data_IF_348736964664
#
_entry.id   IF_348736964664
#
_cell.length_a   1.000
_cell.length_b   1.000
_cell.length_c   1.000
_cell.angle_alpha   90.00
_cell.angle_beta   90.00
_cell.angle_gamma   90.00
#
_symmetry.space_group_name_H-M   'P 1'
#
loop_
_entity.id
_entity.type
_entity.pdbx_description
1 polymer ?
#
# COMPACT_ATOMS: atom_id res chain seq x y z
N UNK A 1 -27.03 39.60 9.03
CA UNK A 1 -25.97 39.12 9.56
C UNK A 1 -25.76 37.72 9.02
N UNK A 2 -24.51 37.16 8.22
CA UNK A 2 -24.18 35.88 8.43
C UNK A 2 -24.03 34.98 9.85
N UNK A 3 -24.80 34.33 9.93
CA UNK A 3 -24.51 33.43 10.67
C UNK A 3 -23.62 32.53 10.70
N UNK A 4 -22.34 33.19 11.62
CA UNK A 4 -20.96 32.26 11.52
C UNK A 4 -21.34 30.64 12.43
N UNK A 5 -20.82 30.06 11.53
CA UNK A 5 -20.94 28.85 12.05
C UNK A 5 -19.80 28.21 13.16
N UNK A 6 -19.33 28.46 13.90
CA UNK A 6 -18.14 27.95 15.50
C UNK A 6 -18.02 26.59 15.10
N UNK A 7 -16.80 26.03 15.32
CA UNK A 7 -16.38 24.08 15.58
C UNK A 7 -15.50 24.31 16.37
N UNK A 8 -16.45 23.48 17.55
CA UNK A 8 -15.66 22.84 18.74
C UNK A 8 -14.05 22.47 18.20
N UNK A 9 -12.67 22.15 19.08
CA UNK A 9 -12.07 21.69 19.23
C UNK A 9 -12.22 20.06 20.14
N UNK A 10 -12.22 18.99 19.03
CA UNK A 10 -12.61 17.86 19.46
C UNK A 10 -11.11 17.21 20.19
N UNK A 11 -10.21 17.53 19.19
CA UNK A 11 -8.90 16.87 19.13
C UNK A 11 -7.83 17.64 19.79
N UNK A 12 -7.72 18.27 21.06
CA UNK A 12 -6.92 19.56 21.27
C UNK A 12 -4.88 19.49 20.89
N UNK A 13 -4.48 17.84 21.18
CA UNK A 13 -3.15 17.81 20.80
C UNK A 13 -3.30 16.81 19.89
N UNK A 14 -3.73 17.57 18.79
CA UNK A 14 -3.75 16.76 17.37
C UNK A 14 -2.42 17.01 16.65
N UNK A 15 -2.17 16.07 15.98
CA UNK A 15 -0.96 16.15 14.70
C UNK A 15 -1.71 15.55 13.07
N UNK A 16 -1.13 16.34 12.11
CA UNK A 16 -1.41 15.86 11.10
C UNK A 16 0.21 15.33 10.16
N UNK A 17 -0.20 14.32 9.69
CA UNK A 17 0.82 13.71 8.71
C UNK A 17 0.86 14.03 7.48
N UNK A 18 1.57 14.41 6.47
CA UNK A 18 1.42 14.03 5.10
C UNK A 18 2.61 13.10 4.76
N UNK A 19 2.02 11.88 4.48
CA UNK A 19 3.69 10.71 4.33
C UNK A 19 3.85 10.67 2.65
N UNK A 20 4.79 10.72 2.15
CA UNK A 20 5.78 10.97 0.88
C UNK A 20 6.40 9.79 1.23
N UNK A 21 7.07 9.51 0.21
CA UNK A 21 7.51 8.62 -0.22
C UNK A 21 9.27 8.63 -0.09
N UNK A 22 9.90 10.09 0.49
CA UNK A 22 11.30 10.49 0.93
C UNK A 22 11.16 10.84 1.76
N UNK A 23 10.03 11.81 2.28
CA UNK A 23 9.91 12.44 3.56
C UNK A 23 8.42 12.34 3.76
N UNK A 24 8.38 12.83 5.29
CA UNK A 24 7.03 13.10 6.40
C UNK A 24 7.01 14.19 6.65
N UNK A 25 5.95 15.15 6.31
CA UNK A 25 5.89 16.76 6.26
C UNK A 25 4.48 16.57 7.48
N UNK A 26 5.07 16.97 9.05
CA UNK A 26 4.28 16.62 10.06
C UNK A 26 3.54 17.57 10.57
N UNK A 27 2.55 18.75 10.68
CA UNK A 27 2.40 19.43 11.58
C UNK A 27 1.38 19.35 13.07
N UNK A 28 1.85 19.94 14.10
CA UNK A 28 1.50 20.07 15.48
C UNK A 28 0.61 21.17 15.73
N UNK A 29 0.69 22.02 14.71
CA UNK A 29 -0.19 23.06 14.89
C UNK A 29 -0.74 23.97 13.34
N UNK A 30 -0.78 25.20 13.38
CA UNK A 30 -1.23 26.09 12.20
C UNK A 30 -0.59 27.27 11.47
N UNK A 31 0.86 27.50 12.45
CA UNK A 31 1.66 28.22 12.33
C UNK A 31 2.97 26.98 11.64
N UNK A 32 3.48 27.85 10.75
CA UNK A 32 4.99 27.39 9.92
C UNK A 32 6.19 27.11 11.29
N UNK A 33 6.09 27.89 12.39
CA UNK A 33 6.96 27.05 13.26
C UNK A 33 6.93 25.51 13.37
N UNK A 34 5.37 25.12 13.98
CA UNK A 34 4.81 23.91 14.12
C UNK A 34 4.58 22.97 13.09
N UNK A 35 5.72 23.49 11.84
CA UNK A 35 5.58 22.03 11.15
C UNK A 35 7.43 22.32 10.39
N UNK A 36 7.64 20.19 10.46
CA UNK A 36 8.68 20.05 10.23
C UNK A 36 8.63 18.51 9.16
N UNK A 37 9.84 18.80 8.86
CA UNK A 37 9.99 17.45 7.77
C UNK A 37 10.66 16.48 8.38
N UNK A 38 10.49 15.20 8.17
CA UNK A 38 11.06 14.36 8.24
C UNK A 38 11.54 13.51 7.42
N UNK A 39 12.54 12.63 7.92
CA UNK A 39 12.89 11.63 6.58
C UNK A 39 12.38 10.06 6.84
N UNK A 40 12.53 9.32 6.06
CA UNK A 40 11.66 7.97 5.69
C UNK A 40 12.55 6.80 6.57
N UNK A 41 13.57 7.16 6.82
CA UNK A 41 14.34 5.91 7.71
C UNK A 41 14.01 5.56 8.90
N UNK A 42 13.95 4.43 9.45
CA UNK A 42 13.32 4.26 11.00
C UNK A 42 14.39 5.53 12.19
N UNK A 43 15.28 5.96 12.08
CA UNK A 43 16.05 6.98 12.90
C UNK A 43 15.14 8.42 12.51
N UNK A 44 14.71 8.41 11.77
CA UNK A 44 13.75 9.70 11.58
C UNK A 44 12.38 9.47 12.03
N UNK A 45 11.75 7.94 12.09
CA UNK A 45 10.25 7.73 12.16
C UNK A 45 10.74 8.02 13.72
N UNK A 46 11.69 7.64 14.15
CA UNK A 46 11.91 7.56 15.96
C UNK A 46 11.71 9.21 16.56
N UNK A 47 13.21 10.00 15.46
CA UNK A 47 12.39 11.36 16.08
C UNK A 47 11.54 12.21 15.74
N UNK A 48 10.72 11.27 14.39
CA UNK A 48 9.66 12.17 14.28
C UNK A 48 8.32 11.62 15.61
N UNK A 49 8.54 10.67 16.30
CA UNK A 49 7.57 10.01 17.32
C UNK A 49 8.64 11.14 18.51
N UNK A 50 9.44 11.04 18.79
CA UNK A 50 10.19 12.12 20.24
C UNK A 50 9.69 13.51 19.97
N UNK A 51 9.58 14.15 18.22
CA UNK A 51 9.18 15.71 18.26
C UNK A 51 7.56 15.70 18.52
N UNK A 52 6.59 14.64 18.62
CA UNK A 52 5.33 14.87 18.42
C UNK A 52 5.27 14.87 19.91
N UNK A 53 5.85 14.17 21.17
CA UNK A 53 6.16 13.90 22.41
C UNK A 53 6.25 15.46 23.04
N UNK A 54 7.44 15.46 22.81
CA UNK A 54 7.77 16.80 22.83
C UNK A 54 6.57 18.20 23.07
N UNK A 55 5.95 18.35 21.96
CA UNK A 55 4.50 18.93 21.70
C UNK A 55 3.44 18.43 22.28
N UNK A 56 3.36 17.50 23.52
CA UNK A 56 2.33 16.98 24.17
C UNK A 56 1.50 16.47 23.16
N UNK A 57 1.57 15.43 21.72
CA UNK A 57 0.02 15.22 20.88
C UNK A 57 -0.13 13.79 21.62
N UNK A 58 -1.20 13.51 21.26
CA UNK A 58 -2.09 12.28 21.94
C UNK A 58 -2.48 11.67 20.47
N UNK A 59 -3.39 12.43 19.59
CA UNK A 59 -3.62 11.64 18.33
C UNK A 59 -3.14 12.31 17.10
N UNK A 60 -3.12 11.31 16.37
CA UNK A 60 -2.62 11.75 15.02
C UNK A 60 -3.40 11.43 13.78
N UNK A 61 -3.73 12.13 12.73
CA UNK A 61 -3.92 11.92 11.75
C UNK A 61 -3.34 11.79 10.39
N UNK A 62 -3.00 10.21 9.79
CA UNK A 62 -1.71 10.50 8.84
C UNK A 62 -3.09 9.97 7.22
N UNK A 63 -2.78 11.18 6.44
CA UNK A 63 -2.86 10.76 5.09
C UNK A 63 -1.83 9.87 3.90
N UNK A 64 -2.34 8.61 3.92
CA UNK A 64 -1.36 7.71 2.65
C UNK A 64 -1.50 7.70 1.76
N UNK A 65 -0.57 7.43 0.86
CA UNK A 65 -0.44 7.71 -0.35
C UNK A 65 0.13 6.29 -0.64
N UNK A 66 -0.51 4.61 -0.83
CA UNK A 66 0.28 3.41 -0.78
C UNK A 66 0.51 2.96 0.18
N UNK A 67 1.69 2.33 0.45
CA UNK A 67 2.54 1.24 1.42
C UNK A 67 3.19 1.92 2.56
N UNK A 68 3.59 3.08 2.15
CA UNK A 68 4.65 4.04 3.26
C UNK A 68 4.10 4.58 4.70
N UNK A 69 3.30 4.26 4.68
CA UNK A 69 2.59 4.72 5.83
C UNK A 69 2.34 3.79 6.84
N UNK A 70 2.84 2.02 6.91
CA UNK A 70 3.08 1.11 7.69
C UNK A 70 3.98 1.02 8.58
N UNK A 71 5.41 1.55 8.06
CA UNK A 71 6.42 1.82 9.52
C UNK A 71 6.19 3.61 10.35
N UNK A 72 5.81 3.87 9.50
CA UNK A 72 5.47 4.88 10.80
C UNK A 72 3.98 4.90 11.76
N UNK A 73 3.11 4.28 11.15
CA UNK A 73 2.09 3.99 12.35
C UNK A 73 2.44 2.80 13.04
N UNK A 74 3.39 1.88 12.88
CA UNK A 74 4.18 0.98 14.11
C UNK A 74 4.66 1.46 15.00
N UNK A 75 5.71 2.85 14.32
CA UNK A 75 6.43 3.21 15.67
C UNK A 75 5.58 4.01 16.28
N UNK A 76 4.34 5.17 15.45
CA UNK A 76 3.26 5.78 16.52
C UNK A 76 2.42 5.19 17.69
N UNK A 77 2.42 3.74 17.03
CA UNK A 77 1.37 3.37 18.05
C UNK A 77 2.38 2.69 18.88
N UNK A 78 3.92 1.51 18.72
CA UNK A 78 4.47 1.95 20.03
C UNK A 78 5.04 2.76 21.06
N UNK A 79 4.98 4.25 20.30
CA UNK A 79 4.97 5.14 21.97
C UNK A 79 3.63 5.76 22.02
N UNK A 80 2.91 4.63 21.56
CA UNK A 80 1.30 5.20 22.74
C UNK A 80 0.53 6.31 22.37
N UNK A 81 0.78 6.72 20.85
CA UNK A 81 -0.23 7.60 20.10
C UNK A 81 -1.71 6.94 19.58
N UNK A 82 -2.73 7.71 19.58
CA UNK A 82 -3.69 7.32 18.85
C UNK A 82 -4.04 7.54 17.26
N UNK A 83 -3.57 6.32 16.57
CA UNK A 83 -3.60 6.90 14.77
C UNK A 83 -4.51 6.29 14.42
N UNK A 84 -5.15 7.87 13.65
CA UNK A 84 -6.42 7.38 12.46
C UNK A 84 -5.48 7.69 10.84
N UNK A 85 -5.73 6.68 10.12
CA UNK A 85 -5.35 6.66 9.02
C UNK A 85 -6.48 6.79 7.78
N UNK A 86 -6.21 8.22 7.26
CA UNK A 86 -7.02 8.58 6.67
C UNK A 86 -7.05 8.67 4.99
N UNK A 87 -8.44 8.87 4.66
CA UNK A 87 -8.72 8.75 3.31
C UNK A 87 -8.67 9.44 2.15
N UNK A 88 -7.19 9.67 1.51
CA UNK A 88 -6.74 10.82 0.79
C UNK A 88 -7.86 11.56 0.12
N UNK A 89 -8.95 11.04 -0.28
CA UNK A 89 -10.26 11.70 -0.72
C UNK A 89 -11.12 12.70 0.05
N UNK A 90 -11.02 12.56 1.70
CA UNK A 90 -11.26 13.12 2.48
C UNK A 90 -10.51 14.51 3.29
N UNK A 91 -8.58 14.28 2.85
CA UNK A 91 -8.15 15.44 2.77
C UNK A 91 -7.42 16.25 1.76
N UNK A 92 -8.26 15.99 0.93
CA UNK A 92 -7.83 16.93 -0.48
C UNK A 92 -8.66 18.59 -0.56
N UNK A 93 -7.64 18.87 0.15
CA UNK A 93 -8.13 20.59 -0.81
C UNK A 93 -8.62 20.87 -1.97
N UNK A 94 -9.74 21.61 -1.22
CA UNK A 94 -10.42 22.07 -2.56
C UNK A 94 -10.12 23.22 -3.29
N UNK A 95 -9.36 22.79 -4.48
CA UNK A 95 -8.71 23.62 -5.39
C UNK A 95 -7.74 24.83 -5.38
N UNK A 96 -6.75 24.47 -5.21
CA UNK A 96 -5.33 24.98 -5.23
C UNK A 96 -3.98 25.05 -5.36
N UNK A 97 -3.02 25.31 -5.47
CA UNK A 97 -1.27 24.46 -5.15
C UNK A 97 -1.54 23.97 -4.65
N UNK A 98 -1.51 22.77 -4.63
CA UNK A 98 -1.23 21.89 -3.77
C UNK A 98 0.52 21.22 -3.12
N UNK A 99 0.90 21.86 -1.84
CA UNK A 99 2.21 21.46 -1.42
C UNK A 99 2.35 21.00 -0.26
N UNK A 100 3.06 19.60 0.46
CA UNK A 100 3.25 18.98 1.48
C UNK A 100 3.09 19.51 2.91
N UNK A 101 3.31 21.13 3.22
CA UNK A 101 3.09 21.60 4.35
C UNK A 101 1.62 21.74 4.22
N UNK A 102 0.85 22.56 3.73
CA UNK A 102 -0.58 23.07 3.38
C UNK A 102 -1.41 21.50 3.71
N UNK A 103 -0.93 20.55 3.00
CA UNK A 103 -1.50 19.31 3.38
C UNK A 103 -1.87 18.93 4.38
N UNK A 104 -0.24 18.49 5.64
CA UNK A 104 -0.12 18.33 6.40
C UNK A 104 -1.11 18.93 7.56
N UNK A 105 -0.56 20.27 7.72
CA UNK A 105 -1.82 21.58 8.38
C UNK A 105 -3.25 21.57 7.85
N UNK A 106 -3.86 20.46 7.10
CA UNK A 106 -4.99 20.54 6.59
C UNK A 106 -5.54 19.73 7.34
N UNK A 107 -4.48 18.20 7.09
CA UNK A 107 -4.64 17.30 7.94
C UNK A 107 -4.46 17.58 9.31
N UNK A 108 -4.10 18.12 9.91
CA UNK A 108 -4.21 18.63 10.95
C UNK A 108 -5.41 19.39 12.06
N UNK A 109 -5.46 19.90 10.73
CA UNK A 109 -7.13 21.13 11.18
C UNK A 109 -8.18 19.95 11.46
N UNK A 110 -8.36 19.64 10.17
CA UNK A 110 -9.67 18.47 10.41
C UNK A 110 -9.37 17.35 11.06
N UNK A 111 -8.95 16.97 11.59
CA UNK A 111 -8.84 16.04 12.65
C UNK A 111 -8.97 16.96 14.06
N UNK A 112 -8.03 17.95 14.30
CA UNK A 112 -8.41 19.15 15.90
C UNK A 112 -9.99 18.94 15.64
N UNK A 113 -10.51 19.51 14.52
CA UNK A 113 -12.34 19.64 14.96
C UNK A 113 -12.81 18.10 14.35
N UNK A 114 -12.26 16.87 14.26
CA UNK A 114 -12.78 15.94 14.71
C UNK A 114 -14.11 15.52 13.18
N UNK A 115 -13.29 16.09 12.11
CA UNK A 115 -14.02 15.65 11.07
C UNK A 115 -13.69 14.70 10.16
N UNK A 116 -12.21 14.17 10.36
CA UNK A 116 -11.60 12.65 9.66
C UNK A 116 -12.54 11.54 10.20
N UNK A 117 -12.84 10.88 8.90
CA UNK A 117 -13.21 9.43 9.40
C UNK A 117 -11.76 8.32 9.21
N UNK A 118 -11.34 7.68 10.43
CA UNK A 118 -10.60 6.49 10.49
C UNK A 118 -10.86 5.72 9.08
N UNK A 119 -9.76 5.23 8.05
CA UNK A 119 -9.99 3.83 7.17
C UNK A 119 -9.97 2.59 8.97
N UNK A 120 -10.74 1.53 7.79
CA UNK A 120 -10.69 0.59 8.51
C UNK A 120 -9.25 0.02 8.46
N UNK A 121 -8.52 -0.44 9.81
CA UNK A 121 -7.54 -1.26 9.84
C UNK A 121 -7.70 -2.31 10.68
N UNK A 122 -7.60 -3.43 10.08
CA UNK A 122 -7.56 -4.95 10.35
C UNK A 122 -6.58 -5.06 11.90
N UNK A 123 -7.23 -5.75 12.80
CA UNK A 123 -6.24 -6.36 13.91
C UNK A 123 -5.08 -7.45 13.32
N UNK A 124 -4.59 -7.33 14.34
CA UNK A 124 -3.06 -8.09 14.04
C UNK A 124 -3.31 -9.41 13.16
N UNK A 125 -4.38 -10.30 13.69
CA UNK A 125 -4.66 -11.60 12.95
C UNK A 125 -5.18 -11.97 11.88
N UNK A 126 -6.03 -10.60 11.64
CA UNK A 126 -6.98 -10.56 10.38
C UNK A 126 -6.00 -10.29 9.67
N UNK A 127 -5.03 -9.19 9.55
CA UNK A 127 -3.94 -8.57 8.53
C UNK A 127 -3.15 -9.56 7.99
N UNK A 128 -2.82 -10.53 9.16
CA UNK A 128 -1.80 -11.46 9.03
C UNK A 128 -3.13 -12.72 7.83
N UNK A 129 -3.77 -13.11 8.58
CA UNK A 129 -4.83 -14.04 7.29
C UNK A 129 -4.91 -13.01 5.68
N UNK A 130 -5.37 -11.54 6.14
CA UNK A 130 -4.95 -10.96 4.61
C UNK A 130 -4.16 -11.19 3.78
N UNK A 131 -3.26 -11.03 4.32
CA UNK A 131 -1.65 -11.11 4.05
C UNK A 131 -1.69 -12.38 2.69
N UNK A 132 -1.69 -13.33 3.76
CA UNK A 132 -1.67 -14.91 3.10
C UNK A 132 -2.41 -14.89 2.26
N UNK A 133 -3.58 -14.53 2.06
CA UNK A 133 -5.03 -15.05 1.12
C UNK A 133 -4.52 -14.38 0.17
N UNK A 134 -4.07 -12.66 0.40
CA UNK A 134 -3.64 -12.06 -0.93
C UNK A 134 -2.19 -12.75 -1.59
N UNK A 135 -1.36 -13.38 -1.45
CA UNK A 135 -0.77 -14.16 -1.82
C UNK A 135 -0.58 -14.75 -2.44
N UNK A 136 -1.55 -15.65 -1.75
CA UNK A 136 -1.78 -17.19 -2.57
C UNK A 136 -2.65 -16.81 -3.27
N UNK A 137 -3.82 -15.78 -4.09
CA UNK A 137 -4.49 -14.87 -5.23
C UNK A 137 -3.58 -14.24 -6.09
N UNK A 138 -2.21 -13.92 -5.04
CA UNK A 138 -1.34 -13.37 -6.80
C UNK A 138 -0.48 -14.52 -6.99
N UNK A 139 -0.01 -15.81 -6.52
CA UNK A 139 0.25 -17.04 -7.10
C UNK A 139 -0.45 -17.43 -8.29
N UNK A 140 -1.79 -17.66 -7.43
CA UNK A 140 -2.63 -18.18 -8.84
C UNK A 140 -2.77 -17.38 -10.19
N UNK A 141 -2.61 -15.88 -9.92
CA UNK A 141 -3.23 -14.94 -11.05
C UNK A 141 -1.64 -15.14 -12.00
N UNK A 142 -0.35 -15.31 -11.45
CA UNK A 142 0.63 -15.39 -11.97
C UNK A 142 1.20 -16.80 -12.71
N UNK A 143 0.40 -17.84 -12.08
CA UNK A 143 0.88 -19.00 -12.47
C UNK A 143 -0.17 -19.32 -13.89
N UNK A 144 -1.40 -18.69 -13.87
CA UNK A 144 -2.16 -18.61 -14.95
C UNK A 144 -2.02 -17.94 -16.18
N UNK A 145 -0.81 -17.00 -15.69
CA UNK A 145 -0.27 -15.55 -17.06
C UNK A 145 0.72 -16.59 -17.30
N UNK A 146 1.60 -17.23 -16.66
CA UNK A 146 2.54 -18.19 -17.10
C UNK A 146 2.08 -18.99 -17.97
N UNK A 147 1.20 -19.80 -17.59
CA UNK A 147 0.39 -20.74 -18.57
C UNK A 147 0.37 -20.64 -19.53
N UNK A 148 -0.85 -19.05 -20.07
CA UNK A 148 -1.07 -18.29 -20.83
C UNK A 148 0.42 -17.89 -21.96
N UNK A 149 1.31 -17.58 -21.70
CA UNK A 149 3.00 -17.37 -21.70
C UNK A 149 3.07 -18.35 -22.22
N UNK A 150 3.23 -19.43 -22.16
CA UNK A 150 3.83 -20.36 -22.78
C UNK A 150 3.05 -20.73 -24.00
N UNK A 151 1.58 -21.06 -23.59
CA UNK A 151 0.61 -21.30 -24.85
C UNK A 151 1.09 -20.57 -25.65
N UNK A 152 1.19 -19.31 -25.85
CA UNK A 152 1.39 -18.01 -26.48
C UNK A 152 3.10 -18.38 -27.44
N UNK A 153 3.73 -18.61 -26.89
CA UNK A 153 5.23 -19.18 -27.60
C UNK A 153 4.95 -20.37 -28.19
N UNK A 154 4.18 -21.38 -27.60
CA UNK A 154 4.33 -22.54 -28.42
C UNK A 154 3.75 -22.77 -29.63
N UNK A 155 2.54 -21.89 -29.70
CA UNK A 155 1.56 -20.98 -30.91
C UNK A 155 2.38 -20.75 -31.94
N UNK A 156 3.30 -19.59 -31.46
CA UNK A 156 4.29 -18.85 -32.48
C UNK A 156 5.64 -19.95 -32.58
N UNK A 157 5.95 -20.51 -32.35
CA UNK A 157 6.59 -21.86 -32.83
C UNK A 157 6.63 -22.63 -33.66
N UNK A 158 4.91 -22.95 -33.80
CA UNK A 158 3.76 -23.29 -35.00
C UNK A 158 3.44 -25.03 -33.98
N UNK A 159 3.94 -24.91 -32.80
CA UNK A 159 3.53 -26.01 -32.13
C UNK A 159 2.23 -26.13 -31.18
N UNK A 160 1.26 -26.46 -31.86
CA UNK A 160 0.09 -26.57 -31.46
C UNK A 160 -0.26 -27.37 -30.55
N UNK A 161 0.41 -28.11 -29.11
CA UNK A 161 0.45 -28.49 -27.99
C UNK A 161 -1.19 -28.09 -26.88
N UNK A 162 -1.42 -27.43 -27.24
CA UNK A 162 -3.04 -26.61 -26.70
C UNK A 162 -3.80 -27.73 -27.03
N UNK A 163 -3.94 -28.18 -28.41
CA UNK A 163 -4.65 -28.92 -28.95
C UNK A 163 -4.62 -30.54 -29.39
N UNK A 164 -3.59 -30.82 -28.38
CA UNK A 164 -3.28 -32.27 -28.34
C UNK A 164 -3.48 -32.65 -27.02
N UNK A 165 -3.13 -31.72 -26.00
CA UNK A 165 -3.30 -32.39 -24.31
C UNK A 165 -3.82 -31.37 -24.05
N UNK A 166 -4.82 -31.82 -22.74
CA UNK A 166 -5.82 -30.96 -21.88
C UNK A 166 -5.23 -29.71 -21.02
N UNK A 167 -4.51 -30.02 -20.56
CA UNK A 167 -2.93 -29.03 -19.95
C UNK A 167 -1.68 -29.43 -20.45
N UNK A 168 -1.78 -28.00 -20.86
CA UNK A 168 -0.14 -27.46 -21.32
C UNK A 168 0.61 -27.28 -20.52
N UNK A 169 0.28 -27.24 -19.00
CA UNK A 169 1.23 -27.08 -17.65
C UNK A 169 1.40 -28.39 -16.85
N UNK A 170 0.27 -29.43 -17.14
CA UNK A 170 0.11 -30.44 -16.64
C UNK A 170 1.40 -31.31 -16.73
N UNK A 171 1.05 -32.62 -15.62
CA UNK A 171 2.60 -33.80 -16.25
C UNK A 171 2.96 -34.15 -17.49
N UNK A 172 2.06 -34.37 -18.31
CA UNK A 172 2.45 -34.82 -20.04
C UNK A 172 2.72 -33.72 -20.54
N UNK A 173 1.84 -32.54 -20.36
CA UNK A 173 2.62 -31.55 -21.45
C UNK A 173 3.64 -30.51 -21.07
N UNK A 174 4.38 -30.91 -19.75
CA UNK A 174 5.93 -30.92 -19.18
C UNK A 174 6.61 -31.26 -19.62
N UNK A 175 6.61 -32.53 -19.47
CA UNK A 175 7.50 -34.13 -20.43
C UNK A 175 7.39 -33.25 -21.67
N UNK A 176 6.84 -33.43 -22.52
CA UNK A 176 7.22 -32.96 -23.95
C UNK A 176 7.37 -31.80 -23.99
N UNK A 177 7.05 -30.21 -23.42
CA UNK A 177 7.86 -29.66 -23.14
C UNK A 177 9.22 -29.34 -23.18
N UNK A 178 9.94 -30.09 -21.93
CA UNK A 178 11.10 -30.75 -21.33
C UNK A 178 11.90 -31.27 -22.70
N UNK A 179 11.02 -32.30 -23.34
CA UNK A 179 11.91 -32.81 -24.14
C UNK A 179 12.15 -32.01 -25.65
N UNK A 180 11.73 -31.14 -26.17
CA UNK A 180 11.67 -30.49 -26.96
C UNK A 180 13.04 -29.47 -26.87
N UNK A 181 12.87 -28.63 -25.30
CA UNK A 181 13.51 -28.31 -25.46
C UNK A 181 14.97 -28.24 -24.82
N UNK A 182 15.11 -29.94 -24.57
CA UNK A 182 16.59 -31.06 -24.47
C UNK A 182 16.84 -31.20 -26.37
N UNK A 183 15.70 -30.67 -27.04
CA UNK A 183 16.37 -30.76 -28.75
C UNK A 183 15.57 -31.86 -29.18
N UNK A 184 14.59 -32.79 -28.44
CA UNK A 184 13.87 -33.92 -29.29
C UNK A 184 13.31 -33.43 -30.36
N UNK A 185 13.14 -33.98 -31.25
CA UNK A 185 12.41 -33.72 -32.62
C UNK A 185 12.00 -34.35 -33.38
N UNK A 186 11.81 -36.13 -32.96
CA UNK A 186 11.05 -37.17 -33.45
C UNK A 186 9.71 -37.04 -32.67
N UNK A 187 8.68 -36.95 -33.93
CA UNK A 187 7.23 -36.86 -33.49
C UNK A 187 6.86 -37.91 -33.15
N UNK A 188 7.49 -39.49 -33.14
CA UNK A 188 7.01 -40.43 -32.60
C UNK A 188 7.36 -40.69 -31.26
N UNK A 189 8.44 -40.27 -30.92
CA UNK A 189 9.08 -40.40 -29.55
C UNK A 189 8.66 -38.81 -28.51
N UNK A 190 8.04 -37.79 -29.02
CA UNK A 190 7.44 -36.77 -28.34
C UNK A 190 5.87 -37.65 -28.39
N UNK A 191 5.51 -38.38 -29.28
CA UNK A 191 4.16 -38.89 -29.09
C UNK A 191 3.89 -39.41 -27.88
N UNK A 192 5.26 -40.56 -28.28
CA UNK A 192 5.00 -41.49 -26.78
C UNK A 192 5.55 -41.19 -25.59
N UNK A 193 5.04 -39.84 -24.93
CA UNK A 193 5.17 -39.05 -23.75
C UNK A 193 4.31 -38.74 -23.49
N UNK A 194 2.98 -38.65 -24.00
CA UNK A 194 1.76 -38.25 -23.88
C UNK A 194 0.88 -39.06 -22.68
#
# INVERSE_FOLDING_TARGET
MEEQISLDIVNKNAAGIDIGSRSHWVAVGQTNDLIQEFGVYNENLYELADWLTLHNIATVAMESTGNYWQNLHAVLISKGFEVTLCNGKFTKNIKGKKTDVKDCQWIQKLHSLGLLSGSFLPDEDTEILRTFTRHRHNLIKQAASATKKMQKYLRLMNIRLDVVVKDVVGLTGLKIIRAIALGETDPKKLASLR
#
